data_IF_014586374797
#
_entry.id   IF_014586374797
#
_cell.length_a   1.000
_cell.length_b   1.000
_cell.length_c   1.000
_cell.angle_alpha   90.00
_cell.angle_beta   90.00
_cell.angle_gamma   90.00
#
_symmetry.space_group_name_H-M   'P 1'
#
loop_
_entity.id
_entity.type
_entity.pdbx_description
1 polymer ?
#
# COMPACT_ATOMS: atom_id res chain seq x y z
N UNK A 1 -50.41 -7.41 32.47
CA UNK A 1 -49.38 -8.21 31.38
C UNK A 1 -48.47 -7.45 31.10
N UNK A 2 -47.00 -7.86 32.43
CA UNK A 2 -46.13 -7.58 32.13
C UNK A 2 -45.23 -8.16 31.10
N UNK A 3 -44.56 -7.19 30.18
CA UNK A 3 -43.83 -7.60 28.97
C UNK A 3 -42.28 -8.34 29.54
N UNK A 4 -41.89 -9.85 29.17
CA UNK A 4 -40.84 -10.40 29.44
C UNK A 4 -39.46 -8.96 28.71
N UNK A 5 -38.04 -8.46 29.20
CA UNK A 5 -37.32 -7.59 28.13
C UNK A 5 -36.78 -9.01 27.54
N UNK A 6 -36.41 -8.86 26.03
CA UNK A 6 -35.73 -9.84 25.35
C UNK A 6 -34.52 -9.93 25.55
N UNK A 7 -33.33 -10.89 26.00
CA UNK A 7 -31.96 -10.63 25.83
C UNK A 7 -31.26 -10.86 25.04
N UNK A 8 -30.17 -10.21 25.33
CA UNK A 8 -29.46 -9.88 23.67
C UNK A 8 -28.85 -11.19 23.39
N UNK A 9 -29.24 -10.97 21.92
CA UNK A 9 -29.16 -12.10 20.90
C UNK A 9 -27.27 -12.61 20.20
N UNK A 10 -27.19 -13.54 20.94
CA UNK A 10 -26.09 -13.67 20.42
C UNK A 10 -25.73 -13.88 19.33
N UNK A 11 -24.99 -12.43 18.83
CA UNK A 11 -24.16 -12.76 17.53
C UNK A 11 -23.91 -13.84 17.10
N UNK A 12 -23.85 -14.61 15.94
CA UNK A 12 -23.32 -15.24 15.21
C UNK A 12 -22.04 -15.43 15.41
N UNK A 13 -21.12 -15.85 15.50
CA UNK A 13 -19.71 -15.66 15.40
C UNK A 13 -19.37 -15.79 13.95
N UNK A 14 -19.16 -14.69 13.40
CA UNK A 14 -18.46 -15.08 12.20
C UNK A 14 -17.42 -16.24 12.05
N UNK A 15 -17.57 -17.17 11.34
CA UNK A 15 -16.70 -18.58 11.26
C UNK A 15 -15.97 -18.07 9.91
N UNK A 16 -14.64 -17.28 10.69
CA UNK A 16 -12.93 -17.24 9.60
C UNK A 16 -12.44 -18.67 9.83
N UNK A 17 -12.44 -18.74 7.99
CA UNK A 17 -11.76 -20.39 7.53
C UNK A 17 -10.58 -20.48 8.50
N UNK A 18 -10.65 -21.84 9.05
CA UNK A 18 -9.47 -22.64 9.50
C UNK A 18 -8.13 -22.27 9.22
N UNK A 19 -7.47 -21.79 8.21
CA UNK A 19 -6.38 -21.45 8.14
C UNK A 19 -5.89 -20.34 8.35
N UNK A 20 -6.64 -19.49 9.08
CA UNK A 20 -6.38 -17.90 9.25
C UNK A 20 -6.57 -18.24 10.86
N UNK A 21 -7.13 -19.33 11.51
CA UNK A 21 -7.54 -19.29 12.96
C UNK A 21 -5.42 -20.04 13.23
N UNK A 22 -4.93 -20.73 12.01
CA UNK A 22 -3.64 -21.10 12.54
C UNK A 22 -2.95 -20.89 12.04
N UNK A 23 -3.02 -19.65 11.28
CA UNK A 23 -1.74 -18.59 10.65
C UNK A 23 -0.48 -18.17 11.97
N UNK A 24 -1.12 -18.08 13.14
CA UNK A 24 -0.53 -17.14 13.99
C UNK A 24 -1.13 -15.75 14.29
N UNK A 25 -0.52 -14.50 14.92
CA UNK A 25 -0.49 -13.73 14.85
C UNK A 25 -0.45 -12.82 13.89
N UNK A 26 -0.85 -11.25 13.42
CA UNK A 26 -0.46 -10.25 12.33
C UNK A 26 1.40 -10.58 12.55
N UNK A 27 2.11 -11.13 11.44
CA UNK A 27 3.76 -10.45 11.88
C UNK A 27 3.99 -9.36 11.79
N UNK A 28 3.23 -7.71 11.37
CA UNK A 28 2.79 -6.61 11.88
C UNK A 28 3.59 -6.30 13.24
N UNK A 29 2.66 -7.26 14.07
CA UNK A 29 2.59 -6.85 15.46
C UNK A 29 3.78 -6.83 16.04
N UNK A 30 4.87 -7.90 15.33
CA UNK A 30 6.37 -8.07 16.25
C UNK A 30 6.99 -6.48 15.79
N UNK A 31 6.50 -5.44 14.86
CA UNK A 31 7.36 -4.41 14.63
C UNK A 31 6.25 -2.48 15.18
N UNK A 32 4.99 -3.32 15.88
CA UNK A 32 4.26 -2.72 15.71
C UNK A 32 4.58 -1.13 16.86
N UNK A 33 5.17 -1.34 17.55
CA UNK A 33 5.70 -0.27 18.70
C UNK A 33 6.60 0.54 17.91
N UNK A 34 7.66 0.77 17.09
CA UNK A 34 8.19 1.57 16.55
C UNK A 34 7.35 1.99 15.26
N UNK A 35 6.78 1.41 14.17
CA UNK A 35 6.74 0.93 13.35
C UNK A 35 5.28 1.93 12.90
N UNK A 36 4.36 1.96 13.81
CA UNK A 36 3.15 2.83 13.61
C UNK A 36 2.21 3.16 14.97
N UNK A 37 1.09 3.89 15.10
CA UNK A 37 0.36 4.39 15.57
C UNK A 37 -1.07 3.39 15.80
N UNK A 38 -1.44 2.69 17.10
CA UNK A 38 -2.50 2.12 16.82
C UNK A 38 -3.61 3.54 16.71
N UNK A 39 -4.81 3.36 16.42
CA UNK A 39 -5.59 4.46 15.94
C UNK A 39 -7.06 3.61 15.75
N UNK A 40 -8.17 4.97 15.88
CA UNK A 40 -9.60 4.42 15.61
C UNK A 40 -10.11 4.72 14.28
N UNK A 41 -10.81 4.50 13.56
CA UNK A 41 -11.80 4.87 12.45
C UNK A 41 -13.18 6.06 12.77
N UNK A 42 -12.70 7.06 12.11
CA UNK A 42 -14.15 7.69 12.09
C UNK A 42 -15.49 7.18 12.29
N UNK A 43 -16.23 7.79 12.80
CA UNK A 43 -17.72 7.35 13.31
C UNK A 43 -18.66 7.93 12.09
N UNK A 44 -19.26 7.23 10.92
CA UNK A 44 -19.47 7.77 10.20
C UNK A 44 -21.08 7.39 10.30
N UNK A 45 -21.76 8.86 9.65
CA UNK A 45 -23.40 8.97 9.88
C UNK A 45 -24.41 7.93 8.97
N UNK A 46 -23.24 7.34 8.20
CA UNK A 46 -24.01 6.21 7.34
C UNK A 46 -23.08 5.28 7.16
N UNK A 47 -23.55 3.88 6.98
CA UNK A 47 -22.25 3.00 5.61
C UNK A 47 -23.48 2.38 4.72
N UNK A 48 -23.08 2.76 3.61
CA UNK A 48 -23.84 1.95 2.33
C UNK A 48 -22.62 1.45 1.35
N UNK A 49 -22.68 -0.14 1.04
CA UNK A 49 -22.08 -0.57 0.46
C UNK A 49 -22.10 -0.25 -0.82
N UNK A 50 -20.92 0.45 -1.95
CA UNK A 50 -20.89 0.38 -2.89
C UNK A 50 -20.40 -0.58 -4.09
N UNK A 51 -19.26 -1.18 -3.41
CA UNK A 51 -18.45 -1.67 -4.06
C UNK A 51 -18.04 -2.85 -3.33
N UNK A 52 -17.92 -4.16 -3.59
CA UNK A 52 -17.20 -5.12 -3.02
C UNK A 52 -16.81 -6.31 -3.98
N UNK A 53 -15.26 -6.68 -4.02
CA UNK A 53 -14.36 -7.89 -4.49
C UNK A 53 -14.63 -9.26 -4.39
N UNK A 54 -15.74 -9.72 -4.70
CA UNK A 54 -15.61 -11.34 -4.03
C UNK A 54 -14.32 -11.75 -4.26
N UNK A 55 -13.69 -11.31 -5.94
CA UNK A 55 -12.89 -12.27 -6.19
C UNK A 55 -11.64 -12.44 -5.38
N UNK A 56 -11.07 -11.04 -4.90
CA UNK A 56 -10.44 -11.00 -3.87
C UNK A 56 -10.79 -11.64 -2.62
N UNK A 57 -11.90 -11.35 -1.98
CA UNK A 57 -12.54 -11.94 -1.06
C UNK A 57 -12.11 -14.11 -0.72
N UNK A 58 -12.33 -14.04 -1.94
CA UNK A 58 -12.25 -15.61 -2.12
C UNK A 58 -10.27 -15.88 -1.88
N UNK A 59 -9.92 -15.15 -2.65
CA UNK A 59 -8.47 -15.41 -2.25
C UNK A 59 -7.99 -15.47 -0.72
N UNK A 60 -8.46 -14.20 0.09
CA UNK A 60 -8.30 -14.51 1.24
C UNK A 60 -9.08 -14.73 1.93
N UNK A 61 -9.93 -15.74 1.59
CA UNK A 61 -11.08 -16.73 2.46
C UNK A 61 -12.01 -15.70 3.50
N UNK A 62 -13.16 -14.79 2.58
CA UNK A 62 -13.89 -13.90 3.38
C UNK A 62 -14.60 -13.57 2.24
N UNK A 63 -14.57 -14.60 1.29
CA UNK A 63 -16.06 -14.75 0.03
C UNK A 63 -17.63 -15.02 1.01
N UNK A 64 -17.37 -15.58 2.56
CA UNK A 64 -18.55 -16.32 2.33
C UNK A 64 -19.19 -14.75 3.80
N UNK A 65 -18.48 -13.87 3.66
CA UNK A 65 -19.19 -12.75 4.66
C UNK A 65 -20.48 -12.30 4.06
N UNK A 66 -21.84 -12.36 5.01
CA UNK A 66 -22.88 -11.09 4.39
C UNK A 66 -22.67 -9.80 4.11
N UNK A 67 -23.24 -9.15 3.42
CA UNK A 67 -23.18 -7.94 3.42
C UNK A 67 -23.34 -6.99 4.37
N UNK A 68 -24.14 -7.31 5.67
CA UNK A 68 -24.25 -7.17 6.83
C UNK A 68 -22.84 -7.14 7.56
N UNK A 69 -22.14 -8.62 7.51
CA UNK A 69 -20.34 -8.35 8.09
C UNK A 69 -19.65 -7.78 7.38
N UNK A 70 -19.74 -8.04 6.25
CA UNK A 70 -18.70 -6.95 5.35
C UNK A 70 -18.95 -5.13 5.60
N UNK A 71 -19.89 -4.69 6.10
CA UNK A 71 -20.40 -3.32 6.32
C UNK A 71 -19.98 -3.20 8.18
N UNK A 72 -19.83 -4.07 8.87
CA UNK A 72 -19.40 -4.56 10.41
C UNK A 72 -18.08 -4.32 9.86
N UNK A 73 -16.88 -5.07 9.53
CA UNK A 73 -15.63 -4.98 9.41
C UNK A 73 -15.07 -3.79 8.27
N UNK A 74 -15.79 -3.69 7.16
CA UNK A 74 -15.27 -2.92 5.98
C UNK A 74 -15.81 -1.42 6.33
N UNK A 75 -16.95 -1.12 6.91
CA UNK A 75 -17.34 0.41 6.93
C UNK A 75 -17.75 1.02 8.38
N UNK A 76 -17.56 0.13 9.52
CA UNK A 76 -17.73 0.21 11.29
C UNK A 76 -16.08 -0.26 11.55
N UNK A 77 -15.28 -1.07 10.70
CA UNK A 77 -14.23 -1.13 11.23
C UNK A 77 -14.39 -1.98 12.29
N UNK A 78 -15.16 -2.82 12.51
CA UNK A 78 -15.38 -4.32 13.73
C UNK A 78 -14.04 -5.01 13.02
N UNK A 79 -13.19 -4.96 14.17
CA UNK A 79 -11.85 -6.25 14.28
C UNK A 79 -12.22 -7.80 13.39
N UNK A 80 -11.53 -8.08 12.62
CA UNK A 80 -11.50 -9.48 12.23
C UNK A 80 -10.74 -10.60 13.41
N UNK A 81 -11.87 -11.33 13.44
CA UNK A 81 -11.28 -12.35 14.89
C UNK A 81 -9.76 -13.17 14.60
N UNK A 82 -9.65 -12.95 15.19
CA UNK A 82 -7.97 -13.46 15.59
C UNK A 82 -7.48 -12.44 15.35
N UNK A 83 -6.89 -11.30 14.40
CA UNK A 83 -6.26 -10.50 13.68
C UNK A 83 -6.34 -9.12 14.28
N UNK A 84 -5.40 -7.83 13.99
CA UNK A 84 -5.26 -6.99 14.61
C UNK A 84 -6.01 -6.18 15.57
N UNK A 85 -5.58 -6.32 16.79
CA UNK A 85 -6.90 -6.15 17.45
C UNK A 85 -7.48 -4.68 17.37
N UNK A 86 -6.59 -3.69 16.96
CA UNK A 86 -6.81 -2.10 16.71
C UNK A 86 -6.24 -1.83 15.61
N UNK A 87 -6.80 -0.68 14.65
CA UNK A 87 -6.07 -0.78 13.22
C UNK A 87 -4.87 0.86 13.83
N UNK A 88 -3.46 -0.02 12.54
CA UNK A 88 -2.52 0.63 12.80
C UNK A 88 -2.20 1.95 11.83
N UNK A 89 -1.77 3.05 11.82
CA UNK A 89 -1.01 3.71 11.26
C UNK A 89 -0.09 4.27 10.95
N UNK A 90 0.73 3.56 9.49
CA UNK A 90 2.06 3.06 9.50
C UNK A 90 2.61 4.86 9.60
N UNK A 91 4.07 4.76 10.11
CA UNK A 91 4.84 5.86 10.26
C UNK A 91 6.12 5.39 8.96
N UNK A 92 6.09 6.52 8.47
CA UNK A 92 7.09 6.59 7.44
C UNK A 92 7.80 8.25 6.90
N UNK A 93 8.54 8.22 6.46
CA UNK A 93 9.04 9.66 5.86
C UNK A 93 8.61 9.61 4.24
N UNK A 94 9.61 10.70 3.54
CA UNK A 94 9.49 10.30 2.19
C UNK A 94 10.19 11.64 1.36
N UNK A 95 10.79 10.82 -0.19
CA UNK A 95 10.58 12.33 -1.13
C UNK A 95 9.46 12.54 -1.89
N UNK A 96 8.79 13.92 -1.97
CA UNK A 96 7.75 14.16 -2.70
C UNK A 96 8.46 15.11 -3.44
N UNK A 97 8.06 14.87 -4.69
CA UNK A 97 9.25 15.61 -5.45
C UNK A 97 10.77 15.81 -5.29
N UNK A 98 11.54 15.09 -4.97
CA UNK A 98 12.78 14.74 -4.78
C UNK A 98 12.96 15.84 -3.26
N UNK A 99 11.55 16.34 -2.69
CA UNK A 99 12.48 17.08 -1.54
C UNK A 99 11.46 16.21 -0.66
N UNK A 100 12.75 15.87 0.67
CA UNK A 100 12.33 15.23 1.66
C UNK A 100 11.50 15.73 2.72
N UNK A 101 10.42 15.19 3.28
CA UNK A 101 9.76 15.60 3.99
C UNK A 101 9.47 14.64 4.89
N UNK A 102 9.68 14.55 6.74
CA UNK A 102 9.93 13.69 7.50
C UNK A 102 8.60 14.02 8.37
N UNK A 103 7.43 14.79 7.64
CA UNK A 103 5.98 14.84 8.29
C UNK A 103 4.75 13.77 7.84
N UNK A 104 5.36 12.88 7.37
CA UNK A 104 4.44 12.10 6.31
C UNK A 104 4.09 10.32 7.09
N UNK A 105 3.23 10.31 7.05
CA UNK A 105 2.53 8.45 7.68
C UNK A 105 1.20 8.40 6.96
N UNK A 106 0.62 7.59 7.57
CA UNK A 106 -0.55 7.20 7.44
C UNK A 106 -1.68 8.23 7.67
N UNK A 107 -2.09 9.28 6.90
CA UNK A 107 -2.46 10.57 7.17
C UNK A 107 -4.01 10.16 6.97
N UNK A 108 -4.58 9.55 6.35
CA UNK A 108 -5.78 9.11 6.22
C UNK A 108 -6.90 8.01 5.97
N UNK A 109 -6.06 6.75 6.15
CA UNK A 109 -6.36 5.24 6.54
C UNK A 109 -5.22 4.99 7.26
N UNK A 110 -5.41 3.70 7.59
CA UNK A 110 -4.40 2.75 8.42
C UNK A 110 -4.43 1.09 7.97
N UNK A 111 -3.66 -0.02 8.47
CA UNK A 111 -3.71 -1.07 8.27
C UNK A 111 -4.66 -1.67 9.36
N UNK A 112 -5.11 -2.12 8.65
CA UNK A 112 -6.58 -2.64 9.31
C UNK A 112 -6.51 -4.14 10.03
N UNK A 113 -6.39 -5.22 8.52
CA UNK A 113 -5.61 -6.71 9.18
C UNK A 113 -4.52 -7.25 8.08
N UNK A 114 -3.99 -8.14 8.45
CA UNK A 114 -3.20 -8.91 7.34
C UNK A 114 -3.93 -10.22 7.91
N UNK A 115 -4.24 -10.91 6.59
CA UNK A 115 -4.36 -12.00 5.94
C UNK A 115 -2.93 -12.90 5.22
N UNK A 116 -3.43 -14.39 4.46
CA UNK A 116 -2.68 -15.00 4.25
C UNK A 116 -3.27 -15.24 2.90
N UNK A 117 -3.43 -15.07 1.35
CA UNK A 117 -3.71 -15.39 0.35
C UNK A 117 -3.52 -16.95 0.14
N UNK A 118 -4.46 -17.47 -1.23
CA UNK A 118 -4.39 -18.91 -1.30
C UNK A 118 -3.00 -19.24 -1.85
N UNK A 119 -1.92 -18.64 -2.14
CA UNK A 119 -0.56 -18.77 -2.33
C UNK A 119 0.29 -18.76 -1.14
N UNK A 120 -0.26 -18.54 0.38
CA UNK A 120 0.22 -18.41 1.68
C UNK A 120 0.96 -17.00 1.75
N UNK A 121 0.95 -16.21 0.25
CA UNK A 121 1.57 -14.89 0.70
C UNK A 121 0.73 -13.95 1.97
N UNK A 122 1.50 -13.32 2.46
CA UNK A 122 0.94 -12.04 3.08
C UNK A 122 0.01 -10.98 2.63
N UNK A 123 -0.69 -11.14 2.95
CA UNK A 123 -1.78 -9.61 2.33
C UNK A 123 -2.40 -8.65 3.37
N UNK A 124 -2.05 -7.41 2.97
CA UNK A 124 -2.54 -6.20 3.87
C UNK A 124 -3.58 -5.65 3.90
N UNK A 125 -4.75 -5.49 4.17
CA UNK A 125 -6.55 -4.95 3.93
C UNK A 125 -5.91 -3.58 4.71
N UNK A 126 -5.03 -2.56 3.82
CA UNK A 126 -4.97 -0.90 3.99
C UNK A 126 -6.60 -0.35 3.95
N UNK A 127 -6.83 1.07 4.92
CA UNK A 127 -7.98 1.79 4.01
C UNK A 127 -7.22 3.09 3.58
N UNK A 128 -8.63 3.71 3.49
CA UNK A 128 -8.29 5.12 3.01
C UNK A 128 -9.55 6.15 2.81
N UNK A 129 -9.51 7.06 3.63
CA UNK A 129 -10.99 7.82 4.14
C UNK A 129 -11.37 7.63 5.07
N UNK A 130 -10.87 6.54 5.97
CA UNK A 130 -11.14 5.63 7.26
C UNK A 130 -11.18 6.74 8.13
N UNK A 131 -10.78 7.83 8.38
CA UNK A 131 -10.10 8.63 9.42
C UNK A 131 -8.95 9.74 9.52
N UNK A 132 -8.83 10.21 10.76
CA UNK A 132 -7.57 11.06 10.87
C UNK A 132 -6.89 10.46 11.69
N UNK A 133 -5.45 10.13 11.76
CA UNK A 133 -4.56 9.83 12.64
C UNK A 133 -3.29 10.62 12.95
N UNK A 134 -2.24 10.59 13.59
CA UNK A 134 -1.39 11.28 13.84
C UNK A 134 -0.75 11.85 12.94
N UNK A 135 -0.75 11.91 11.85
CA UNK A 135 0.15 11.83 10.34
C UNK A 135 -0.85 13.03 9.23
N UNK A 136 -2.34 12.58 10.01
CA UNK A 136 -3.01 13.59 9.06
C UNK A 136 -2.72 15.19 8.57
N UNK A 137 -1.93 15.96 9.29
CA UNK A 137 -1.08 16.70 9.36
C UNK A 137 -2.68 18.29 9.37
N UNK A 138 -2.71 18.72 8.38
CA UNK A 138 -4.21 20.09 8.32
C UNK A 138 -5.41 19.35 7.67
N UNK A 139 -5.29 17.62 7.39
CA UNK A 139 -6.18 16.72 6.29
C UNK A 139 -7.09 16.69 7.70
N UNK A 140 -8.31 15.95 6.96
CA UNK A 140 -9.52 15.63 7.57
C UNK A 140 -10.08 14.36 7.66
N UNK A 141 -8.58 13.21 6.92
CA UNK A 141 -9.01 11.98 7.21
C UNK A 141 -9.62 11.64 6.45
N UNK A 142 -9.97 12.03 5.25
CA UNK A 142 -11.67 11.67 4.01
C UNK A 142 -11.30 11.57 3.22
N UNK A 143 -11.75 10.50 2.65
CA UNK A 143 -11.94 10.47 0.83
C UNK A 143 -13.07 10.95 0.21
N UNK A 144 -13.10 11.12 -0.77
CA UNK A 144 -14.67 11.57 -1.97
C UNK A 144 -14.71 10.27 -2.37
N UNK A 145 -16.20 10.02 -2.56
CA UNK A 145 -16.58 8.65 -3.39
C UNK A 145 -16.00 8.63 -4.61
N UNK A 146 -15.77 9.92 -5.71
CA UNK A 146 -15.07 10.21 -6.66
C UNK A 146 -13.90 9.48 -6.87
N UNK A 147 -12.83 10.27 -5.75
CA UNK A 147 -11.93 9.62 -5.47
C UNK A 147 -11.46 7.69 -5.17
N UNK A 148 -12.25 7.29 -4.79
CA UNK A 148 -12.42 6.10 -4.37
C UNK A 148 -12.88 5.05 -5.43
N UNK A 149 -13.52 5.74 -6.51
CA UNK A 149 -14.02 4.52 -7.60
C UNK A 149 -13.18 5.41 -8.76
N UNK A 150 -12.17 6.50 -8.80
CA UNK A 150 -11.28 6.22 -9.65
C UNK A 150 -9.99 5.31 -9.28
N UNK A 151 -9.72 5.58 -8.00
CA UNK A 151 -8.87 4.23 -7.82
C UNK A 151 -9.62 2.43 -8.24
N UNK A 152 -10.77 2.17 -8.01
CA UNK A 152 -11.00 1.09 -8.67
C UNK A 152 -10.90 1.18 -10.21
N UNK A 153 -11.18 1.74 -10.81
CA UNK A 153 -10.75 1.89 -12.10
C UNK A 153 -9.54 1.46 -12.09
N UNK A 154 -8.08 2.59 -11.54
CA UNK A 154 -6.90 2.21 -11.80
C UNK A 154 -6.17 0.61 -11.55
N UNK A 155 -7.29 0.09 -10.40
CA UNK A 155 -6.40 -1.24 -10.16
C UNK A 155 -7.06 -2.31 -10.73
N UNK A 156 -8.44 -2.19 -11.19
CA UNK A 156 -9.43 -3.31 -12.31
C UNK A 156 -8.37 -3.65 -13.28
N UNK A 157 -8.04 -1.88 -14.07
CA UNK A 157 -7.73 -1.71 -15.51
C UNK A 157 -6.23 -2.10 -15.61
N UNK A 158 -5.10 -1.90 -14.32
CA UNK A 158 -3.89 -2.08 -14.56
C UNK A 158 -3.74 -3.90 -13.51
N UNK A 159 -5.32 -4.70 -13.55
CA UNK A 159 -4.76 -5.89 -13.42
C UNK A 159 -5.41 -6.55 -14.66
N UNK A 160 -5.93 -5.73 -15.14
CA UNK A 160 -6.72 -6.11 -16.36
C UNK A 160 -5.34 -6.31 -18.02
N UNK A 161 -4.80 -5.33 -17.72
CA UNK A 161 -3.47 -5.17 -18.40
C UNK A 161 -2.44 -6.20 -17.92
N UNK A 162 -2.48 -6.63 -16.96
CA UNK A 162 -0.85 -7.94 -16.44
C UNK A 162 -0.22 -6.86 -15.57
N UNK A 163 -0.65 -5.71 -15.11
CA UNK A 163 0.18 -5.37 -13.88
C UNK A 163 -0.15 -5.54 -12.88
N UNK A 164 0.96 -5.84 -11.93
CA UNK A 164 1.04 -6.09 -10.35
C UNK A 164 0.74 -5.22 -9.47
N UNK A 165 -0.24 -5.23 -9.34
CA UNK A 165 -1.39 -3.85 -8.83
C UNK A 165 -1.97 -4.46 -7.47
N UNK A 166 -1.90 -3.26 -6.37
CA UNK A 166 -2.70 -3.69 -5.22
C UNK A 166 -4.23 -3.57 -5.54
N UNK A 167 -5.17 -4.09 -5.53
CA UNK A 167 -6.66 -4.60 -5.69
C UNK A 167 -7.81 -3.75 -4.43
N UNK A 168 -8.59 -2.89 -5.39
CA UNK A 168 -10.22 -1.91 -4.62
C UNK A 168 -10.73 -3.53 -4.26
N UNK A 169 -10.70 -3.49 -2.77
CA UNK A 169 -10.91 -4.99 -1.82
C UNK A 169 -12.73 -4.29 -1.65
N UNK A 170 -13.08 -3.34 -1.21
CA UNK A 170 -14.73 -2.34 -1.10
C UNK A 170 -14.36 -1.37 -0.84
N UNK A 171 -15.30 -0.29 -1.17
CA UNK A 171 -16.03 1.08 -1.26
C UNK A 171 -17.29 1.15 -0.52
N UNK A 172 -17.25 1.94 0.90
CA UNK A 172 -18.09 1.80 1.27
C UNK A 172 -18.75 3.72 1.56
N UNK A 173 -19.61 4.02 1.02
CA UNK A 173 -20.01 5.43 1.27
C UNK A 173 -20.38 5.61 2.81
N UNK A 174 -20.08 6.76 3.02
CA UNK A 174 -20.38 7.17 4.60
C UNK A 174 -21.36 7.84 4.92
N UNK A 175 -21.84 8.91 3.84
CA UNK A 175 -23.07 9.87 4.04
C UNK A 175 -22.79 10.97 4.45
N UNK A 176 -21.24 11.15 5.01
CA UNK A 176 -20.91 12.38 4.79
C UNK A 176 -20.76 13.34 3.60
N UNK A 177 -20.62 14.63 3.52
CA UNK A 177 -20.98 15.88 2.45
C UNK A 177 -19.60 16.62 2.75
N UNK A 178 -18.91 16.41 1.80
CA UNK A 178 -16.99 16.92 1.80
C UNK A 178 -17.09 18.09 0.87
N UNK A 179 -16.11 18.92 1.94
CA UNK A 179 -16.20 20.33 0.39
C UNK A 179 -14.53 20.35 0.29
N UNK A 180 -14.70 20.52 -1.18
CA UNK A 180 -12.73 20.26 -2.06
C UNK A 180 -12.23 21.49 -2.87
N UNK A 181 -12.07 21.81 -2.80
CA UNK A 181 -10.90 22.94 -3.47
C UNK A 181 -11.36 22.17 -5.03
N UNK A 182 -10.89 21.16 -5.68
CA UNK A 182 -10.33 21.00 -6.71
C UNK A 182 -11.54 20.69 -7.88
N UNK A 183 -12.34 19.90 -6.77
CA UNK A 183 -14.30 19.40 -7.65
C UNK A 183 -15.19 20.17 -6.89
N UNK A 184 -16.61 19.93 -7.75
CA UNK A 184 -17.56 20.19 -7.21
C UNK A 184 -18.11 19.94 -5.51
N UNK A 185 -18.00 21.29 -5.01
CA UNK A 185 -18.29 20.84 -3.66
C UNK A 185 -20.14 21.21 -3.29
N UNK A 186 -20.55 20.64 -2.29
CA UNK A 186 -21.01 19.15 -1.38
C UNK A 186 -20.45 18.18 -2.52
N UNK A 187 -19.57 17.39 -2.09
CA UNK A 187 -19.37 15.77 -2.51
C UNK A 187 -19.26 14.76 -1.58
N UNK A 188 -19.77 13.45 -2.10
CA UNK A 188 -19.76 12.54 -1.52
C UNK A 188 -18.64 12.18 -1.16
N UNK A 189 -18.59 11.57 0.74
CA UNK A 189 -17.52 10.61 0.88
C UNK A 189 -17.88 9.01 1.04
N UNK A 190 -16.49 8.46 0.83
CA UNK A 190 -16.45 7.15 1.04
C UNK A 190 -15.38 6.64 1.89
N UNK A 191 -15.13 5.29 2.27
CA UNK A 191 -13.64 4.88 2.71
C UNK A 191 -13.72 3.48 1.46
N UNK A 192 -12.51 3.55 1.25
CA UNK A 192 -11.75 2.56 0.08
C UNK A 192 -11.33 1.40 1.34
N UNK A 193 -11.47 0.34 0.80
CA UNK A 193 -10.77 -0.81 1.61
C UNK A 193 -9.91 -1.35 0.66
N UNK A 194 -7.88 -1.76 0.49
CA UNK A 194 -7.93 -1.92 -0.87
C UNK A 194 -6.49 -3.41 -0.07
N UNK A 195 -6.45 -4.42 -0.94
CA UNK A 195 -6.00 -5.66 -0.97
C UNK A 195 -4.33 -5.51 -1.47
N UNK A 196 -3.24 -5.93 -0.65
CA UNK A 196 -2.32 -5.44 -1.14
C UNK A 196 -0.72 -6.40 -0.76
N UNK A 197 0.02 -6.82 -1.29
CA UNK A 197 0.53 -7.90 -0.75
C UNK A 197 1.82 -6.60 -0.15
N UNK A 198 1.01 -6.21 1.12
CA UNK A 198 2.29 -5.50 2.25
C UNK A 198 2.17 -4.15 1.95
N UNK A 199 2.30 -2.78 2.61
CA UNK A 199 2.23 -1.74 2.50
C UNK A 199 3.62 -1.05 3.20
N UNK A 200 4.44 -1.69 3.52
CA UNK A 200 6.01 -1.63 3.69
C UNK A 200 6.46 -0.39 3.04
N UNK A 201 6.78 0.61 2.47
CA UNK A 201 7.37 1.95 1.39
C UNK A 201 8.85 2.05 1.94
N UNK A 202 9.17 2.54 0.80
CA UNK A 202 10.91 2.92 0.71
C UNK A 202 10.60 3.85 1.57
N UNK A 203 9.73 5.00 1.83
CA UNK A 203 10.00 5.76 2.99
C UNK A 203 9.62 5.41 4.44
N UNK A 204 9.48 4.14 4.69
CA UNK A 204 9.73 3.20 6.17
C UNK A 204 11.12 3.68 6.47
N UNK A 205 12.02 3.16 5.61
CA UNK A 205 13.15 2.99 5.95
C UNK A 205 14.22 4.07 5.90
N UNK A 206 13.84 5.47 5.20
CA UNK A 206 14.17 6.33 5.11
C UNK A 206 13.85 7.40 6.34
N UNK A 207 12.60 6.95 6.91
CA UNK A 207 12.14 7.60 8.61
C UNK A 207 13.41 6.70 9.54
N UNK A 208 13.81 5.47 8.98
CA UNK A 208 14.62 4.76 10.16
C UNK A 208 16.05 5.22 9.81
N UNK A 209 16.03 5.87 8.60
CA UNK A 209 17.77 6.61 8.76
C UNK A 209 17.75 7.92 9.54
N UNK A 210 16.98 8.83 8.56
CA UNK A 210 16.49 9.68 9.89
C UNK A 210 16.61 9.61 11.28
N UNK A 211 16.27 8.93 11.86
CA UNK A 211 16.12 8.44 13.18
C UNK A 211 17.24 7.90 13.81
N UNK A 212 18.42 7.22 12.85
CA UNK A 212 19.98 6.56 13.31
C UNK A 212 19.38 5.77 14.09
N UNK A 213 18.40 4.42 13.68
CA UNK A 213 17.72 3.40 13.71
C UNK A 213 18.04 1.99 13.26
N UNK A 214 19.15 1.84 13.82
CA UNK A 214 19.76 0.40 12.78
C UNK A 214 19.06 -0.85 13.11
N UNK A 215 19.01 -1.13 14.69
CA UNK A 215 18.63 -2.18 15.03
C UNK A 215 17.40 -2.35 14.14
N UNK A 216 16.05 -1.31 14.24
CA UNK A 216 14.72 -0.75 13.82
C UNK A 216 15.18 -1.40 12.33
N UNK A 217 15.99 -0.86 11.53
CA UNK A 217 15.75 -0.93 10.05
C UNK A 217 16.31 -2.79 10.07
N UNK A 218 17.22 -3.38 10.62
CA UNK A 218 17.37 -4.92 10.47
C UNK A 218 16.56 -5.72 10.58
N UNK A 219 15.12 -5.00 11.68
CA UNK A 219 14.36 -5.79 12.13
C UNK A 219 12.97 -5.99 10.90
N UNK A 220 13.12 -4.58 10.09
CA UNK A 220 12.48 -4.16 8.95
C UNK A 220 13.09 -5.26 7.51
N UNK A 221 14.33 -5.39 7.38
CA UNK A 221 14.90 -5.93 6.53
C UNK A 221 14.28 -7.14 6.81
N UNK A 222 14.65 -8.10 8.18
CA UNK A 222 14.20 -9.36 7.91
C UNK A 222 12.78 -9.60 7.52
N UNK A 223 11.68 -8.96 8.20
CA UNK A 223 10.60 -8.86 8.24
C UNK A 223 10.48 -8.81 6.79
N UNK A 224 10.81 -8.11 5.75
CA UNK A 224 11.09 -7.69 4.19
C UNK A 224 11.02 -9.07 3.47
N UNK A 225 12.05 -9.53 3.96
CA UNK A 225 12.70 -10.90 3.27
C UNK A 225 12.20 -12.04 3.84
N UNK A 226 11.42 -12.28 4.69
CA UNK A 226 10.11 -12.88 5.09
C UNK A 226 8.82 -13.01 5.01
N UNK A 227 8.71 -11.89 4.99
CA UNK A 227 7.16 -11.86 4.22
C UNK A 227 6.89 -11.60 2.47
N UNK A 228 7.64 -10.83 2.49
CA UNK A 228 8.28 -10.55 0.36
C UNK A 228 9.16 -11.46 -0.18
N UNK A 229 9.58 -12.73 -0.10
CA UNK A 229 10.57 -13.33 -0.47
C UNK A 229 10.88 -13.44 -1.89
N UNK A 230 11.99 -13.61 -2.37
CA UNK A 230 12.34 -13.31 -3.74
C UNK A 230 13.54 -14.36 -3.82
N UNK A 231 14.42 -13.80 -5.53
CA UNK A 231 15.18 -14.77 -5.36
C UNK A 231 16.45 -14.18 -5.23
N UNK A 232 17.49 -14.62 -4.86
CA UNK A 232 18.54 -14.83 -4.06
C UNK A 232 19.32 -13.52 -5.19
N UNK A 233 20.44 -12.45 -4.35
CA UNK A 233 21.34 -11.95 -5.33
C UNK A 233 22.47 -13.15 -6.32
N UNK A 234 22.55 -12.92 -7.53
CA UNK A 234 23.60 -13.32 -8.22
C UNK A 234 24.85 -13.95 -7.57
N UNK A 235 25.50 -15.27 -7.72
CA UNK A 235 26.38 -16.12 -7.73
C UNK A 235 28.14 -14.80 -6.97
N UNK A 236 28.42 -14.20 -8.35
CA UNK A 236 29.38 -13.38 -8.17
C UNK A 236 29.07 -11.78 -7.94
N UNK A 237 27.68 -11.39 -6.94
CA UNK A 237 27.50 -10.02 -6.58
C UNK A 237 28.05 -10.14 -5.26
N UNK A 238 28.56 -8.62 -5.02
CA UNK A 238 28.92 -8.19 -4.00
C UNK A 238 28.42 -8.15 -2.53
N UNK A 239 29.00 -8.40 -1.88
CA UNK A 239 28.23 -8.47 -0.18
C UNK A 239 26.84 -9.75 -0.71
N UNK A 240 26.49 -10.58 -0.97
CA UNK A 240 25.43 -11.09 -1.12
C UNK A 240 24.55 -11.50 -0.36
N UNK A 241 25.44 -11.79 0.87
CA UNK A 241 24.44 -12.79 1.69
C UNK A 241 24.56 -11.77 2.94
N UNK A 242 24.62 -10.42 2.73
CA UNK A 242 24.17 -9.34 3.65
C UNK A 242 22.37 -9.17 3.25
N UNK A 243 21.56 -9.30 4.28
CA UNK A 243 20.21 -9.30 4.03
C UNK A 243 19.94 -7.65 3.64
N UNK A 244 20.57 -6.38 3.87
CA UNK A 244 19.95 -5.51 2.99
C UNK A 244 20.67 -5.04 1.66
N UNK A 245 21.90 -6.17 1.70
CA UNK A 245 21.52 -6.16 0.11
C UNK A 245 21.02 -6.98 -0.64
N UNK A 246 20.94 -8.14 -0.19
CA UNK A 246 19.79 -9.38 -0.53
C UNK A 246 18.36 -8.59 -0.98
N UNK A 247 18.05 -7.91 -0.15
CA UNK A 247 16.41 -7.08 -0.22
C UNK A 247 16.79 -6.03 -1.06
N UNK A 248 17.30 -5.34 -1.01
CA UNK A 248 17.68 -4.52 -2.68
C UNK A 248 17.51 -4.70 -3.82
N UNK A 249 18.66 -6.12 -4.04
CA UNK A 249 18.62 -6.41 -5.45
C UNK A 249 17.11 -6.95 -5.54
N UNK A 250 16.39 -7.69 -5.09
CA UNK A 250 15.04 -8.20 -4.88
C UNK A 250 14.09 -7.00 -5.32
N UNK A 251 13.97 -5.78 -4.55
CA UNK A 251 13.08 -4.48 -4.91
C UNK A 251 13.75 -3.77 -6.01
N UNK A 252 14.80 -4.02 -6.58
CA UNK A 252 15.48 -2.91 -7.74
C UNK A 252 14.79 -3.95 -9.07
N UNK A 253 14.86 -5.40 -8.82
CA UNK A 253 14.28 -6.33 -9.91
C UNK A 253 12.98 -6.32 -9.59
N UNK A 254 12.26 -5.90 -8.69
CA UNK A 254 10.44 -5.45 -8.82
C UNK A 254 10.26 -4.22 -9.35
N UNK A 255 11.11 -3.23 -9.08
CA UNK A 255 10.49 -1.68 -9.80
C UNK A 255 10.68 -1.88 -10.91
N UNK A 256 12.02 -2.51 -11.33
CA UNK A 256 11.98 -2.46 -12.76
C UNK A 256 11.16 -3.11 -13.61
N UNK A 257 10.19 -4.80 -13.63
CA UNK A 257 9.20 -5.30 -13.58
C UNK A 257 8.21 -3.79 -13.75
N UNK A 258 7.82 -3.40 -12.69
CA UNK A 258 6.67 -2.52 -12.72
C UNK A 258 6.90 -1.24 -13.48
N UNK A 259 8.12 -0.64 -13.77
CA UNK A 259 8.49 0.21 -14.62
C UNK A 259 7.83 -0.57 -16.07
N UNK A 260 8.47 -1.42 -16.56
CA UNK A 260 8.17 -2.08 -17.52
C UNK A 260 6.70 -2.38 -17.56
N UNK A 261 5.84 -2.68 -16.94
CA UNK A 261 4.40 -2.96 -17.12
C UNK A 261 3.68 -1.96 -17.34
N UNK A 262 4.55 -0.71 -16.68
CA UNK A 262 3.78 0.90 -16.90
C UNK A 262 3.46 1.32 -18.37
N UNK A 263 5.18 0.77 -18.66
CA UNK A 263 5.34 1.55 -20.05
C UNK A 263 4.46 0.67 -21.06
N UNK A 264 4.48 -0.47 -21.12
CA UNK A 264 3.50 -1.53 -21.72
C UNK A 264 2.18 -0.77 -21.64
N UNK A 265 1.66 -1.31 -20.41
CA UNK A 265 0.23 -0.82 -20.35
C UNK A 265 -0.17 0.77 -20.61
N UNK A 266 0.64 2.00 -21.09
CA UNK A 266 0.40 2.99 -21.28
C UNK A 266 -0.34 3.74 -20.07
N UNK A 267 0.59 3.69 -18.90
CA UNK A 267 -0.08 4.27 -17.53
C UNK A 267 0.84 5.05 -17.62
N UNK A 268 0.56 6.11 -16.68
CA UNK A 268 0.83 7.66 -16.00
C UNK A 268 0.28 7.48 -14.41
N UNK A 269 1.13 7.02 -14.04
CA UNK A 269 1.07 7.33 -12.28
C UNK A 269 0.82 8.31 -11.45
N UNK A 270 2.25 9.31 -12.25
CA UNK A 270 2.23 11.10 -11.59
C UNK A 270 2.23 11.20 -10.50
N UNK A 271 2.80 10.80 -9.73
CA UNK A 271 2.75 10.76 -8.15
C UNK A 271 4.21 9.62 -7.82
N UNK A 272 5.26 9.70 -8.50
CA UNK A 272 6.13 8.77 -8.27
C UNK A 272 7.24 8.77 -6.75
N UNK A 273 6.63 9.58 -5.57
CA UNK A 273 7.44 10.08 -4.54
C UNK A 273 7.74 8.36 -4.00
N UNK A 274 8.85 8.47 -2.65
CA UNK A 274 9.25 7.32 -2.34
C UNK A 274 8.37 6.70 -1.27
N UNK A 275 7.19 7.37 -0.43
CA UNK A 275 6.14 7.06 0.11
C UNK A 275 5.15 6.55 -0.92
N UNK A 276 5.12 6.08 -2.11
CA UNK A 276 4.33 5.79 -3.03
C UNK A 276 4.83 4.89 -4.01
N UNK A 277 6.25 4.11 -3.21
CA UNK A 277 6.69 2.84 -3.78
C UNK A 277 6.92 1.89 -2.91
N UNK A 278 5.97 0.77 -3.17
CA UNK A 278 5.69 -0.47 -2.09
C UNK A 278 7.09 -1.33 -2.05
N UNK A 279 7.46 -1.84 -1.09
CA UNK A 279 9.20 -2.87 -0.80
C UNK A 279 8.93 -3.91 -2.37
N UNK A 280 7.31 -4.73 -2.16
CA UNK A 280 6.84 -5.52 -2.79
C UNK A 280 6.48 -5.38 -3.90
N UNK A 281 6.80 -4.28 -4.76
CA UNK A 281 6.85 -3.97 -6.03
C UNK A 281 5.54 -3.90 -6.51
N UNK A 282 4.65 -3.61 -5.92
CA UNK A 282 3.31 -3.60 -6.28
C UNK A 282 2.97 -2.37 -6.58
N UNK A 283 2.06 -1.85 -7.96
CA UNK A 283 1.07 -0.85 -8.07
C UNK A 283 0.31 0.28 -7.21
N UNK A 284 0.74 0.97 -6.77
CA UNK A 284 -0.85 1.25 -5.50
C UNK A 284 -0.48 3.13 -5.78
N UNK A 285 -1.73 3.41 -4.52
CA UNK A 285 -2.05 4.91 -4.12
C UNK A 285 -2.34 5.53 -5.30
N UNK A 286 -3.02 5.38 -5.87
CA UNK A 286 -3.64 6.27 -7.35
C UNK A 286 -4.30 7.52 -7.12
N UNK A 287 -3.52 9.03 -7.51
CA UNK A 287 -3.86 9.86 -7.30
C UNK A 287 -4.40 10.63 -8.75
N UNK A 288 -3.43 11.20 -9.48
CA UNK A 288 -4.04 11.92 -10.49
C UNK A 288 -3.97 11.14 -11.62
N UNK A 289 -3.42 9.79 -11.77
CA UNK A 289 -3.24 8.94 -12.66
C UNK A 289 -3.99 9.06 -14.17
N UNK A 290 -3.23 8.42 -15.25
CA UNK A 290 -4.02 8.82 -16.60
C UNK A 290 -3.58 7.58 -17.36
N UNK A 291 -4.48 7.06 -18.48
CA UNK A 291 -3.86 5.94 -19.66
C UNK A 291 -3.31 7.41 -20.76
N UNK A 292 -2.26 6.70 -21.72
CA UNK A 292 -2.44 7.57 -23.04
C UNK A 292 -2.99 7.42 -24.09
N UNK A 293 -3.65 8.08 -24.53
CA UNK A 293 -4.73 7.79 -25.64
C UNK A 293 -3.64 7.57 -27.33
N UNK A 294 -2.23 7.95 -26.79
CA UNK A 294 -1.24 8.12 -27.81
C UNK A 294 0.29 7.85 -27.12
N UNK A 295 1.08 7.67 -27.52
CA UNK A 295 2.37 7.83 -27.57
C UNK A 295 3.29 9.37 -27.68
N UNK A 296 2.91 9.80 -25.78
CA UNK A 296 3.23 11.41 -25.79
C UNK A 296 4.84 10.71 -24.19
N UNK A 297 6.15 10.65 -24.66
CA UNK A 297 6.96 10.69 -23.15
C UNK A 297 7.15 12.13 -22.51
N UNK A 298 6.54 12.86 -23.09
CA UNK A 298 6.05 14.28 -22.49
C UNK A 298 5.20 14.36 -21.14
N UNK A 299 4.18 13.76 -21.28
CA UNK A 299 2.87 13.70 -20.84
C UNK A 299 3.03 13.14 -19.09
N UNK A 300 2.61 14.27 -18.75
CA UNK A 300 2.49 13.95 -17.28
C UNK A 300 0.98 13.85 -16.49
N UNK A 301 0.62 13.07 -15.47
CA UNK A 301 -0.80 13.06 -15.00
C UNK A 301 -1.34 13.78 -13.97
N UNK A 302 -0.19 14.33 -13.29
CA UNK A 302 -0.15 15.44 -12.29
C UNK A 302 0.07 16.64 -12.51
N UNK A 303 -1.21 17.85 -12.48
CA UNK A 303 -1.46 18.96 -13.17
C UNK A 303 -0.61 20.10 -13.17
N UNK A 304 0.03 19.67 -11.92
CA UNK A 304 1.26 20.22 -10.68
C UNK A 304 2.91 20.09 -11.05
N UNK A 305 2.54 18.72 -11.92
CA UNK A 305 3.68 18.67 -12.29
C UNK A 305 4.72 19.16 -13.58
N UNK A 306 4.74 20.59 -12.91
CA UNK A 306 5.13 21.39 -14.27
C UNK A 306 6.66 21.35 -14.82
N UNK A 307 7.64 20.69 -14.21
CA UNK A 307 8.80 20.04 -14.51
C UNK A 307 8.75 19.42 -15.59
N UNK A 308 7.70 18.30 -15.40
CA UNK A 308 7.48 16.84 -15.76
C UNK A 308 8.59 15.81 -15.29
N UNK A 309 8.72 15.76 -13.97
CA UNK A 309 9.48 14.93 -13.21
C UNK A 309 8.87 13.55 -13.41
N UNK A 310 7.53 13.25 -12.97
CA UNK A 310 7.03 12.19 -13.38
C UNK A 310 6.01 12.12 -14.41
N UNK A 311 6.61 12.31 -16.05
CA UNK A 311 6.23 12.48 -17.69
C UNK A 311 6.10 10.84 -17.39
N UNK A 312 5.44 10.15 -18.40
CA UNK A 312 5.22 8.58 -19.02
C UNK A 312 6.72 7.99 -19.01
N UNK A 313 7.58 9.26 -19.82
CA UNK A 313 8.69 8.43 -20.52
C UNK A 313 9.71 8.83 -19.27
N UNK A 314 9.74 9.29 -18.46
CA UNK A 314 10.47 9.32 -17.41
C UNK A 314 10.20 8.79 -16.38
N UNK A 315 9.04 7.52 -15.91
CA UNK A 315 8.76 6.77 -15.26
C UNK A 315 9.91 5.48 -14.24
N UNK A 316 10.44 5.12 -15.46
CA UNK A 316 11.55 4.42 -15.35
C UNK A 316 13.29 4.88 -14.35
N UNK A 317 13.38 6.23 -14.70
CA UNK A 317 14.15 7.18 -14.10
C UNK A 317 14.11 7.76 -12.75
N UNK A 318 12.64 7.60 -12.58
CA UNK A 318 12.07 7.73 -11.09
C UNK A 318 12.05 6.65 -10.10
N UNK A 319 11.42 5.37 -10.95
CA UNK A 319 11.77 4.28 -10.00
C UNK A 319 13.24 3.99 -9.56
N UNK A 320 14.20 3.85 -10.63
CA UNK A 320 15.89 3.90 -10.24
C UNK A 320 15.97 4.97 -9.21
N UNK A 321 15.78 6.01 -9.33
CA UNK A 321 16.01 7.02 -8.30
C UNK A 321 15.28 6.74 -6.81
N UNK A 322 13.94 6.06 -6.53
CA UNK A 322 13.61 5.95 -5.95
C UNK A 322 14.32 4.37 -5.05
N UNK A 323 14.53 3.65 -5.83
CA UNK A 323 15.54 2.48 -5.39
C UNK A 323 17.22 3.26 -4.88
N UNK A 324 17.55 4.20 -5.56
CA UNK A 324 18.62 4.54 -4.67
C UNK A 324 18.37 5.51 -3.50
N UNK A 325 17.32 6.36 -3.42
CA UNK A 325 16.72 6.48 -1.87
C UNK A 325 16.79 5.45 -0.98
N UNK A 326 16.33 4.20 -1.38
CA UNK A 326 16.18 2.88 -0.42
C UNK A 326 17.64 2.29 -0.19
N UNK A 327 18.26 2.69 -1.12
CA UNK A 327 20.28 2.22 -0.94
C UNK A 327 20.70 2.86 -0.21
N UNK A 328 20.23 4.21 -0.43
CA UNK A 328 20.80 5.66 0.77
C UNK A 328 20.72 4.92 2.42
N UNK A 329 19.47 4.82 2.32
CA UNK A 329 18.63 4.63 3.48
C UNK A 329 19.24 2.51 4.35
N UNK A 330 19.38 2.17 3.93
CA UNK A 330 19.74 0.67 3.48
C UNK A 330 22.10 1.05 3.89
N UNK A 331 22.32 1.98 3.87
CA UNK A 331 23.81 2.12 4.26
C UNK A 331 24.24 1.89 5.56
N UNK A 332 22.85 2.40 6.12
CA UNK A 332 23.13 2.61 7.51
C UNK A 332 23.18 0.90 8.77
N UNK A 333 23.05 0.31 7.62
CA UNK A 333 23.35 -1.27 7.93
C UNK A 333 24.12 -2.06 7.01
N UNK A 334 24.80 -1.34 5.63
CA UNK A 334 24.81 -2.69 4.87
C UNK A 334 26.22 -1.92 4.03
N UNK A 335 27.62 -2.85 3.66
CA UNK A 335 28.37 -2.29 2.99
C UNK A 335 28.10 -1.48 1.52
N UNK A 336 28.54 -0.32 1.33
CA UNK A 336 28.53 0.51 -0.23
C UNK A 336 28.66 -0.55 -0.97
N UNK A 337 29.57 -1.29 -1.19
CA UNK A 337 29.85 -1.86 -2.45
C UNK A 337 28.75 -2.85 -3.27
N UNK A 338 27.71 -3.89 -2.42
CA UNK A 338 26.88 -4.42 -2.31
C UNK A 338 25.77 -3.57 -2.90
N UNK A 339 25.12 -2.60 -2.11
CA UNK A 339 24.24 -1.53 -2.74
C UNK A 339 24.28 -1.07 -3.46
N UNK A 340 25.78 -0.74 -4.60
CA UNK A 340 25.71 -0.23 -6.04
C UNK A 340 25.70 -0.92 -6.89
N UNK A 341 26.20 -2.24 -6.63
CA UNK A 341 26.18 -2.79 -7.73
C UNK A 341 24.44 -3.82 -7.55
N UNK A 342 23.31 -3.71 -6.54
CA UNK A 342 22.41 -3.90 -6.88
C UNK A 342 21.57 -2.87 -7.35
N UNK A 343 21.81 -1.29 -7.83
CA UNK A 343 21.36 -0.63 -8.54
C UNK A 343 21.58 -0.39 -9.75
N UNK A 344 22.91 -0.98 -10.00
CA UNK A 344 23.32 -0.57 -11.29
C UNK A 344 22.25 -1.87 -11.91
N UNK A 345 22.14 -3.17 -11.58
CA UNK A 345 20.81 -3.98 -12.41
C UNK A 345 19.72 -3.15 -12.51
N UNK A 346 19.51 -2.44 -12.27
CA UNK A 346 18.26 -1.62 -13.09
C UNK A 346 18.27 -1.25 -13.98
N UNK A 347 19.42 -0.99 -14.89
CA UNK A 347 19.85 -0.62 -15.98
C UNK A 347 19.40 -1.61 -17.46
N UNK A 348 20.09 -3.03 -16.53
CA UNK A 348 19.71 -3.85 -17.70
C UNK A 348 18.42 -4.72 -17.41
N UNK A 349 17.90 -4.81 -15.98
CA UNK A 349 16.61 -5.46 -15.55
C UNK A 349 15.51 -4.90 -16.41
N UNK A 350 15.22 -3.43 -16.36
CA UNK A 350 14.74 -2.89 -17.01
C UNK A 350 14.21 -2.95 -18.56
N UNK A 351 15.14 -3.05 -19.40
CA UNK A 351 14.88 -3.39 -20.60
C UNK A 351 15.24 -4.62 -20.78
N UNK A 352 15.67 -5.78 -19.80
CA UNK A 352 14.44 -6.93 -20.06
C UNK A 352 13.47 -7.47 -19.90
N UNK A 353 12.83 -6.43 -18.67
CA UNK A 353 11.11 -6.92 -18.38
C UNK A 353 10.41 -6.37 -19.58
N UNK A 354 11.15 -5.16 -20.04
CA UNK A 354 10.41 -4.62 -21.34
C UNK A 354 10.20 -5.53 -22.56
N UNK A 355 11.09 -6.29 -22.66
CA UNK A 355 11.42 -7.16 -24.13
C UNK A 355 10.55 -8.34 -23.69
N UNK A 356 9.79 -8.88 -22.42
CA UNK A 356 9.10 -9.54 -22.15
C UNK A 356 7.46 -9.90 -22.91
#
# INVERSE_FOLDING_TARGET
MRGRPRGPTIAAMVEIPQQHRDAGSPPILDLADWIADPVEAADFPRTTLRWRNDRAADDIGLANLSDDEWLAHFGRFESLPGNLPQPLALRYHGHQFRVYNPELGDGRGFLFAQLRDQRGRLMDLGTKGSGQTPWSRAGDGRLTLKGAVRELLATEMLQALGVDTSRTFSIVETGEQLVRGDEPSPTRSAVLTRLSHGHIRIGTFQRLLAHDEPEHMRQLVDYCLTQFPGPPPPEDAPDRDDPAVCLLHQVVDRMADLAASWMVAGFVHGVLNTDNMNISGESFDYGPWRWLPKWEPGFTAAYFDHAGLYAFGRQPEALGWNCAQLATALRLIAPSEGLIAALERFGTHYPAHLRR
#
